data_IF_011257253280
#
_entry.id   IF_011257253280
#
_cell.length_a   1.000
_cell.length_b   1.000
_cell.length_c   1.000
_cell.angle_alpha   90.00
_cell.angle_beta   90.00
_cell.angle_gamma   90.00
#
_symmetry.space_group_name_H-M   'P 1'
#
loop_
_entity.id
_entity.type
_entity.pdbx_description
1 polymer ?
#
# COMPACT_ATOMS: atom_id res chain seq x y z
N UNK A 1 -105.03 -43.51 66.26
CA UNK A 1 -103.17 -43.43 66.93
C UNK A 1 -102.40 -44.81 66.88
N UNK A 2 -101.50 -44.36 66.01
CA UNK A 2 -100.43 -45.29 66.22
C UNK A 2 -98.83 -44.64 65.71
N UNK A 3 -98.25 -44.00 66.87
CA UNK A 3 -97.17 -43.30 66.99
C UNK A 3 -96.18 -43.42 65.89
N UNK A 4 -95.65 -42.34 65.06
CA UNK A 4 -94.49 -42.11 63.91
C UNK A 4 -93.68 -42.58 64.98
N UNK A 5 -92.58 -43.20 63.87
CA UNK A 5 -90.93 -42.65 63.97
C UNK A 5 -90.86 -42.27 63.29
N UNK A 6 -90.26 -40.96 63.05
CA UNK A 6 -90.03 -39.78 62.45
C UNK A 6 -88.81 -40.17 62.01
N UNK A 7 -87.68 -40.95 62.59
CA UNK A 7 -87.01 -40.91 61.88
C UNK A 7 -85.66 -41.91 61.13
N UNK A 8 -86.14 -42.15 60.06
CA UNK A 8 -85.36 -42.93 58.50
C UNK A 8 -84.05 -42.42 58.78
N UNK A 9 -82.98 -43.17 59.17
CA UNK A 9 -81.57 -42.81 58.76
C UNK A 9 -81.20 -42.61 57.56
N UNK A 10 -81.07 -41.11 57.05
CA UNK A 10 -80.24 -40.82 55.69
C UNK A 10 -78.75 -40.52 55.58
N UNK A 11 -78.12 -41.80 55.07
CA UNK A 11 -76.53 -41.66 54.52
C UNK A 11 -76.77 -40.50 53.58
N UNK A 12 -75.55 -39.65 54.11
CA UNK A 12 -75.18 -38.56 52.86
C UNK A 12 -74.92 -38.98 51.58
N UNK A 13 -74.56 -38.24 50.98
CA UNK A 13 -74.66 -38.48 49.37
C UNK A 13 -73.73 -37.47 49.00
N UNK A 14 -72.93 -37.65 48.08
CA UNK A 14 -72.19 -36.33 47.41
C UNK A 14 -72.66 -35.51 46.56
N UNK A 15 -72.80 -34.11 46.51
CA UNK A 15 -73.02 -33.59 45.33
C UNK A 15 -71.99 -33.79 43.58
N UNK A 16 -72.56 -33.27 42.74
CA UNK A 16 -71.89 -33.17 41.63
C UNK A 16 -70.55 -32.36 41.82
N UNK A 17 -69.49 -32.86 41.30
CA UNK A 17 -67.96 -31.60 41.90
C UNK A 17 -68.67 -30.31 40.74
N UNK A 18 -68.04 -29.12 41.53
CA UNK A 18 -68.08 -28.19 40.45
C UNK A 18 -67.54 -28.20 39.65
N UNK A 19 -67.43 -26.88 38.76
CA UNK A 19 -66.03 -26.95 37.65
C UNK A 19 -64.78 -26.96 38.37
N UNK A 20 -63.61 -27.15 37.46
CA UNK A 20 -62.60 -26.29 37.98
C UNK A 20 -61.56 -25.44 37.98
N UNK A 21 -61.52 -25.07 38.91
CA UNK A 21 -60.71 -23.45 39.09
C UNK A 21 -60.00 -23.20 37.90
N UNK A 22 -59.95 -21.99 37.52
CA UNK A 22 -58.51 -21.49 36.51
C UNK A 22 -57.23 -22.36 37.13
N UNK A 23 -56.41 -22.49 36.24
CA UNK A 23 -55.10 -23.07 36.73
C UNK A 23 -54.31 -21.94 37.63
N UNK A 24 -53.52 -22.62 38.72
CA UNK A 24 -53.03 -21.92 39.74
C UNK A 24 -51.33 -21.02 39.02
N UNK A 25 -51.08 -21.76 37.83
CA UNK A 25 -49.62 -20.65 37.04
C UNK A 25 -50.57 -21.03 35.44
N UNK A 26 -49.85 -19.98 35.41
CA UNK A 26 -50.19 -19.84 33.38
C UNK A 26 -49.19 -20.87 32.76
N UNK A 27 -47.89 -21.11 33.33
CA UNK A 27 -46.86 -22.30 32.78
C UNK A 27 -46.39 -22.47 33.84
N UNK A 28 -45.56 -23.39 33.79
CA UNK A 28 -44.59 -24.43 34.84
C UNK A 28 -45.25 -25.15 35.62
N UNK A 29 -46.05 -25.89 35.31
CA UNK A 29 -47.40 -26.78 35.95
C UNK A 29 -47.55 -26.43 37.13
N UNK A 30 -48.99 -26.19 36.82
CA UNK A 30 -49.92 -25.32 37.59
C UNK A 30 -50.86 -26.49 38.29
N UNK A 31 -51.86 -26.28 39.38
CA UNK A 31 -52.62 -26.93 40.06
C UNK A 31 -54.36 -26.30 39.62
N UNK A 32 -55.29 -27.08 39.44
CA UNK A 32 -56.56 -26.56 39.26
C UNK A 32 -57.32 -27.44 41.02
N UNK A 33 -58.22 -26.67 41.34
CA UNK A 33 -59.29 -27.20 42.37
C UNK A 33 -60.64 -27.28 42.00
N UNK A 34 -61.12 -28.54 42.17
CA UNK A 34 -62.63 -28.77 42.20
C UNK A 34 -63.21 -28.74 43.58
N UNK A 35 -64.49 -28.76 44.24
CA UNK A 35 -65.06 -29.19 45.38
C UNK A 35 -66.59 -29.67 45.43
N UNK A 36 -67.16 -30.58 46.29
CA UNK A 36 -68.21 -30.77 46.42
C UNK A 36 -68.43 -31.05 47.69
N UNK A 37 -70.09 -30.79 47.78
CA UNK A 37 -70.76 -30.96 49.07
C UNK A 37 -71.60 -32.21 49.75
N UNK A 38 -71.71 -32.36 51.03
CA UNK A 38 -71.94 -33.48 51.09
C UNK A 38 -73.67 -33.16 51.80
N UNK A 39 -74.36 -33.04 50.45
CA UNK A 39 -75.53 -32.42 50.57
C UNK A 39 -76.72 -33.16 49.80
N UNK A 40 -76.37 -34.07 48.72
CA UNK A 40 -77.54 -34.56 48.12
C UNK A 40 -77.86 -36.36 48.06
N UNK A 41 -78.72 -36.46 49.34
CA UNK A 41 -78.86 -35.98 50.41
C UNK A 41 -77.42 -35.46 51.54
N UNK A 42 -78.25 -34.25 52.30
CA UNK A 42 -77.12 -34.13 53.75
C UNK A 42 -77.67 -35.50 54.54
N UNK A 43 -77.17 -36.24 55.38
CA UNK A 43 -76.90 -36.89 56.49
C UNK A 43 -77.93 -36.67 57.84
N UNK A 44 -79.03 -37.33 57.63
CA UNK A 44 -79.89 -37.13 58.75
C UNK A 44 -80.36 -37.95 59.77
N UNK A 45 -80.63 -38.16 60.95
CA UNK A 45 -81.16 -38.97 61.73
C UNK A 45 -80.29 -40.06 62.15
N UNK A 46 -78.94 -39.41 62.36
CA UNK A 46 -77.60 -40.50 62.56
C UNK A 46 -76.93 -41.20 61.22
N UNK A 47 -77.49 -41.25 60.53
CA UNK A 47 -76.74 -41.51 59.34
C UNK A 47 -75.71 -40.83 58.96
N UNK A 48 -74.33 -41.66 58.33
CA UNK A 48 -73.16 -41.53 58.20
C UNK A 48 -72.52 -40.67 57.06
N UNK A 49 -71.37 -39.98 57.40
CA UNK A 49 -71.29 -39.15 56.27
C UNK A 49 -70.85 -39.93 55.09
N UNK A 50 -70.15 -38.22 54.33
CA UNK A 50 -69.81 -38.90 52.99
C UNK A 50 -68.39 -39.37 52.98
N UNK A 51 -68.30 -40.25 52.53
CA UNK A 51 -66.63 -41.08 52.44
C UNK A 51 -65.51 -40.19 51.35
N UNK A 52 -64.38 -39.88 51.80
CA UNK A 52 -63.88 -39.55 50.73
C UNK A 52 -64.04 -38.17 50.73
N UNK A 53 -62.71 -37.81 49.89
CA UNK A 53 -62.53 -36.23 49.84
C UNK A 53 -63.56 -35.15 49.03
N UNK A 54 -63.99 -34.19 49.96
CA UNK A 54 -64.86 -33.05 49.54
C UNK A 54 -64.31 -32.16 48.55
N UNK A 55 -62.35 -32.51 48.13
CA UNK A 55 -61.62 -31.52 47.45
C UNK A 55 -60.85 -32.81 46.56
N UNK A 56 -60.77 -31.99 45.38
CA UNK A 56 -60.24 -32.69 44.23
C UNK A 56 -58.87 -31.99 43.78
N UNK A 57 -57.86 -32.58 43.71
CA UNK A 57 -56.74 -31.61 42.98
C UNK A 57 -56.04 -32.52 41.46
N UNK A 58 -56.25 -31.59 40.43
CA UNK A 58 -55.26 -31.69 38.99
C UNK A 58 -54.40 -31.38 38.52
N UNK A 59 -53.20 -31.99 37.81
CA UNK A 59 -52.17 -31.09 37.34
C UNK A 59 -52.97 -30.20 35.91
N UNK A 60 -52.33 -29.70 36.09
CA UNK A 60 -52.91 -28.30 34.94
C UNK A 60 -51.20 -27.36 33.92
N UNK A 61 -51.59 -27.28 32.95
CA UNK A 61 -50.18 -26.24 32.12
C UNK A 61 -49.16 -27.06 32.59
N UNK A 62 -48.72 -27.58 31.36
CA UNK A 62 -47.55 -28.57 31.09
C UNK A 62 -46.68 -27.50 30.04
N UNK A 63 -46.91 -26.67 29.87
CA UNK A 63 -45.94 -25.14 29.21
C UNK A 63 -44.89 -25.11 29.87
N UNK A 64 -43.57 -25.21 29.48
CA UNK A 64 -42.44 -24.44 30.28
C UNK A 64 -42.25 -23.14 30.30
N UNK A 65 -42.10 -22.42 31.29
CA UNK A 65 -42.16 -20.84 31.42
C UNK A 65 -40.77 -20.37 30.57
N UNK A 66 -41.42 -19.10 30.11
CA UNK A 66 -40.49 -18.45 29.48
C UNK A 66 -39.43 -17.78 30.23
N UNK A 67 -38.10 -18.05 29.83
CA UNK A 67 -37.14 -17.62 30.46
C UNK A 67 -36.31 -15.95 29.91
N UNK A 68 -36.47 -14.95 30.29
CA UNK A 68 -35.78 -14.05 29.72
C UNK A 68 -34.43 -13.66 30.34
N UNK A 69 -34.16 -13.50 28.61
CA UNK A 69 -32.31 -13.11 28.63
C UNK A 69 -31.78 -12.36 29.42
N UNK A 70 -30.57 -12.53 30.15
CA UNK A 70 -30.03 -11.63 31.33
C UNK A 70 -28.07 -11.72 30.87
N UNK A 71 -28.25 -10.56 30.47
CA UNK A 71 -26.48 -9.97 30.12
C UNK A 71 -25.19 -10.89 31.19
N UNK A 72 -24.64 -11.32 30.32
CA UNK A 72 -23.65 -11.42 31.25
C UNK A 72 -22.74 -10.54 31.69
N UNK A 73 -21.87 -10.41 32.96
CA UNK A 73 -20.71 -9.05 33.06
C UNK A 73 -20.31 -8.75 32.17
N UNK A 74 -20.22 -7.84 31.79
CA UNK A 74 -18.82 -6.70 30.79
C UNK A 74 -17.55 -7.31 30.83
N UNK A 75 -17.45 -7.73 29.87
CA UNK A 75 -15.74 -8.48 29.79
C UNK A 75 -14.45 -7.27 30.19
N UNK A 76 -13.27 -7.10 30.14
CA UNK A 76 -12.52 -6.44 30.69
C UNK A 76 -12.30 -5.66 29.14
N UNK A 77 -12.07 -4.39 29.35
CA UNK A 77 -11.82 -2.98 28.38
C UNK A 77 -10.37 -3.64 27.45
N UNK A 78 -10.46 -3.88 26.25
CA UNK A 78 -9.38 -4.01 25.80
C UNK A 78 -7.96 -2.72 25.73
N UNK A 79 -6.99 -3.37 25.46
CA UNK A 79 -6.01 -1.95 25.25
C UNK A 79 -6.67 -0.66 24.35
N UNK A 80 -5.80 0.38 24.94
CA UNK A 80 -6.30 1.37 24.31
C UNK A 80 -5.36 1.08 23.04
N UNK A 81 -6.16 1.57 21.39
CA UNK A 81 -5.47 1.86 20.48
C UNK A 81 -4.32 2.47 20.27
N UNK A 82 -4.17 3.37 20.88
CA UNK A 82 -3.22 4.49 21.25
C UNK A 82 -2.17 4.98 22.42
N UNK A 83 -1.39 4.94 22.50
CA UNK A 83 -0.41 5.07 23.85
C UNK A 83 -0.84 6.54 24.34
N UNK A 84 -1.08 7.47 22.87
CA UNK A 84 -1.00 9.40 23.25
C UNK A 84 -2.04 9.52 22.53
N UNK A 85 -2.52 11.27 22.69
CA UNK A 85 -2.96 11.62 21.88
C UNK A 85 -4.70 11.21 21.59
N UNK A 86 -5.77 10.57 22.05
CA UNK A 86 -6.81 9.80 22.10
C UNK A 86 -6.66 8.84 21.17
N UNK A 87 -7.08 7.62 21.83
CA UNK A 87 -7.22 6.56 21.35
C UNK A 87 -8.61 5.94 21.68
N UNK A 88 -9.34 4.76 21.34
CA UNK A 88 -10.69 4.22 22.16
C UNK A 88 -10.14 2.45 22.33
N UNK A 89 -10.99 2.39 23.30
CA UNK A 89 -11.08 0.67 23.98
C UNK A 89 -12.62 0.63 23.85
N UNK A 90 -12.79 -0.80 23.75
CA UNK A 90 -13.63 -2.00 23.60
C UNK A 90 -13.94 -2.67 24.48
N UNK A 91 -15.15 -3.05 24.88
CA UNK A 91 -15.70 -3.96 25.85
C UNK A 91 -17.18 -3.87 25.17
N UNK A 92 -17.15 -6.01 25.59
CA UNK A 92 -18.50 -6.30 25.08
C UNK A 92 -18.93 -7.36 26.22
N UNK A 93 -20.47 -7.82 26.67
CA UNK A 93 -21.14 -8.53 27.02
C UNK A 93 -21.95 -9.44 26.19
N UNK A 94 -22.19 -10.62 26.64
CA UNK A 94 -23.23 -11.62 26.03
C UNK A 94 -24.57 -11.91 26.80
N UNK A 95 -25.43 -12.19 25.83
CA UNK A 95 -26.93 -12.23 26.30
C UNK A 95 -27.01 -14.32 26.64
N UNK A 96 -26.32 -13.95 27.88
CA UNK A 96 -26.11 -15.90 28.33
C UNK A 96 -26.13 -15.85 29.95
N UNK A 97 -26.51 -14.98 30.55
CA UNK A 97 -26.54 -15.00 31.79
C UNK A 97 -28.29 -14.66 32.39
N UNK A 98 -29.27 -15.44 32.70
CA UNK A 98 -29.65 -16.67 31.51
C UNK A 98 -29.44 -16.04 30.38
N UNK A 99 -29.20 -17.62 29.20
CA UNK A 99 -29.88 -17.51 27.98
C UNK A 99 -31.24 -16.93 27.92
N UNK A 100 -32.14 -16.67 27.01
CA UNK A 100 -33.64 -16.91 26.81
C UNK A 100 -34.03 -17.95 26.03
N UNK A 101 -34.90 -18.78 27.05
CA UNK A 101 -35.53 -19.62 26.44
C UNK A 101 -37.30 -19.66 26.48
N UNK A 102 -37.70 -20.89 25.79
CA UNK A 102 -39.39 -20.63 26.03
C UNK A 102 -39.90 -19.65 25.59
N UNK A 103 -39.64 -18.91 24.52
CA UNK A 103 -40.36 -17.34 23.89
C UNK A 103 -39.79 -16.74 24.96
N UNK A 104 -38.77 -16.23 25.84
CA UNK A 104 -38.40 -15.33 26.39
C UNK A 104 -38.20 -14.31 25.75
N UNK A 105 -37.83 -13.11 26.15
CA UNK A 105 -37.36 -11.58 25.45
C UNK A 105 -36.08 -11.54 25.24
N UNK A 106 -35.11 -11.23 24.50
CA UNK A 106 -33.64 -11.10 24.59
C UNK A 106 -33.39 -9.75 25.41
N UNK A 107 -32.13 -10.00 25.56
CA UNK A 107 -31.48 -9.05 26.36
C UNK A 107 -31.43 -7.75 25.76
N UNK A 108 -32.26 -6.18 26.54
CA UNK A 108 -32.25 -5.61 26.35
C UNK A 108 -31.00 -4.30 26.11
N UNK A 109 -30.99 -3.72 25.49
CA UNK A 109 -29.23 -2.71 25.29
C UNK A 109 -28.59 -2.59 24.44
N UNK A 110 -27.22 -2.20 24.32
CA UNK A 110 -25.91 -2.60 23.59
C UNK A 110 -25.16 -3.57 24.06
N UNK A 111 -24.66 -4.34 23.36
CA UNK A 111 -23.15 -5.31 23.67
C UNK A 111 -22.25 -5.19 23.68
N UNK A 112 -21.61 -3.96 23.39
CA UNK A 112 -20.81 -3.05 22.97
C UNK A 112 -20.52 -1.84 23.47
N UNK A 113 -19.63 -1.55 24.14
CA UNK A 113 -19.52 -0.11 24.73
C UNK A 113 -17.68 0.11 24.20
N UNK A 114 -18.23 1.33 23.97
CA UNK A 114 -16.44 2.46 23.46
C UNK A 114 -16.15 3.55 24.43
N UNK A 115 -14.94 3.41 24.62
CA UNK A 115 -14.68 4.92 25.50
C UNK A 115 -13.54 5.35 24.72
N UNK A 116 -12.98 6.72 25.30
CA UNK A 116 -11.71 7.40 24.95
C UNK A 116 -10.93 7.00 25.49
N UNK A 117 -9.69 6.45 25.59
CA UNK A 117 -8.50 6.86 26.55
C UNK A 117 -7.07 7.17 25.97
N UNK A 118 -6.39 7.47 26.38
CA UNK A 118 -4.83 8.17 26.45
C UNK A 118 -5.28 9.74 25.74
N UNK A 119 -5.84 10.33 26.25
CA UNK A 119 -6.26 11.55 25.81
C UNK A 119 -5.16 12.73 26.11
N UNK A 120 -4.00 12.42 26.45
CA UNK A 120 -3.37 13.42 27.27
C UNK A 120 -2.52 13.61 25.64
N UNK A 121 -1.79 14.73 25.61
CA UNK A 121 -1.37 15.02 24.41
C UNK A 121 0.41 14.57 24.26
N UNK A 122 0.26 13.54 23.06
CA UNK A 122 1.58 12.98 23.24
C UNK A 122 2.84 13.47 23.66
N UNK A 123 3.60 13.46 24.15
CA UNK A 123 5.39 14.09 24.11
C UNK A 123 5.54 14.71 22.55
N UNK A 124 5.60 16.46 22.36
CA UNK A 124 5.98 16.77 21.37
C UNK A 124 6.97 15.86 20.56
N UNK A 125 7.48 16.23 19.30
CA UNK A 125 9.03 16.08 19.17
C UNK A 125 9.73 16.77 20.01
N UNK A 126 10.87 16.41 20.09
CA UNK A 126 11.88 17.15 20.01
C UNK A 126 12.22 18.48 19.31
N UNK A 127 12.33 19.79 19.61
CA UNK A 127 12.37 20.82 18.81
C UNK A 127 13.45 20.88 17.73
N UNK A 128 13.70 21.09 16.34
CA UNK A 128 14.31 20.74 15.78
C UNK A 128 14.93 19.86 15.57
N UNK A 129 14.87 18.42 16.09
CA UNK A 129 15.06 16.89 15.97
C UNK A 129 14.50 16.92 14.53
N UNK A 130 14.82 15.42 13.80
CA UNK A 130 15.11 14.56 12.69
C UNK A 130 14.06 13.84 13.03
N UNK A 131 12.85 13.50 12.41
CA UNK A 131 11.76 12.67 13.00
C UNK A 131 11.16 11.82 12.05
N UNK A 132 11.32 10.90 11.55
CA UNK A 132 10.36 9.94 10.26
C UNK A 132 8.92 9.99 10.57
N UNK A 133 8.16 10.70 9.91
CA UNK A 133 6.11 10.79 10.23
C UNK A 133 5.76 9.72 9.71
N UNK A 134 4.53 9.20 9.91
CA UNK A 134 4.02 7.84 9.11
C UNK A 134 3.91 7.67 8.41
N UNK A 135 4.30 8.19 7.12
CA UNK A 135 4.40 8.03 5.95
C UNK A 135 5.88 7.89 5.06
N UNK A 136 7.04 8.09 6.26
CA UNK A 136 8.11 7.49 5.89
C UNK A 136 8.83 8.71 5.63
N UNK A 137 7.87 9.88 6.00
CA UNK A 137 8.96 11.60 5.35
C UNK A 137 9.65 11.54 6.83
N UNK A 138 11.15 12.18 6.28
CA UNK A 138 12.23 12.69 6.99
C UNK A 138 11.62 14.57 7.65
N UNK A 139 10.73 14.60 8.69
CA UNK A 139 10.31 15.63 8.77
C UNK A 139 11.53 16.73 9.86
N UNK A 140 11.50 17.65 10.16
CA UNK A 140 12.12 18.67 11.13
C UNK A 140 11.18 18.65 11.72
N UNK A 141 11.36 19.02 13.58
CA UNK A 141 10.02 19.42 14.45
C UNK A 141 10.62 21.02 14.59
N UNK A 142 8.93 21.37 14.36
CA UNK A 142 9.27 22.67 14.84
C UNK A 142 7.70 23.06 15.93
N UNK A 143 7.84 23.60 16.64
CA UNK A 143 6.83 23.74 17.80
C UNK A 143 5.90 22.99 17.88
N UNK A 144 6.79 21.75 18.21
CA UNK A 144 5.70 20.60 18.28
C UNK A 144 5.11 19.90 17.13
N UNK A 145 5.08 20.19 15.49
CA UNK A 145 4.63 20.15 14.18
C UNK A 145 5.74 19.48 13.65
N UNK A 146 5.56 18.80 12.59
CA UNK A 146 6.14 18.42 11.89
C UNK A 146 5.95 19.51 10.68
N UNK A 147 7.44 19.54 9.98
CA UNK A 147 7.08 20.78 9.54
C UNK A 147 8.92 20.10 8.08
N UNK A 148 8.73 20.93 7.09
CA UNK A 148 9.71 20.29 6.02
C UNK A 148 9.87 19.08 5.78
N UNK A 149 8.46 18.34 5.81
CA UNK A 149 8.37 16.58 5.58
C UNK A 149 9.04 16.42 4.03
N UNK A 150 9.89 15.77 3.96
CA UNK A 150 11.11 14.99 2.56
C UNK A 150 10.90 13.72 2.40
N UNK A 151 10.81 13.31 1.54
CA UNK A 151 10.20 11.83 0.85
C UNK A 151 11.90 11.80 0.65
N UNK A 152 12.43 10.97 0.72
CA UNK A 152 14.21 10.35 0.72
C UNK A 152 14.32 8.89 -0.27
N UNK A 153 14.50 9.41 -1.79
CA UNK A 153 14.96 8.26 -2.16
C UNK A 153 15.90 7.35 -2.41
N UNK A 154 16.25 6.46 -2.54
CA UNK A 154 17.27 5.67 -2.00
C UNK A 154 18.23 4.65 -3.17
N UNK A 155 19.02 4.29 -3.61
CA UNK A 155 19.76 3.30 -4.05
C UNK A 155 19.24 1.99 -3.78
N UNK A 156 18.48 1.26 -4.76
CA UNK A 156 17.38 0.18 -4.56
C UNK A 156 18.41 -0.73 -4.10
N UNK A 157 19.87 -1.36 -4.64
CA UNK A 157 20.51 -2.35 -4.21
C UNK A 157 21.44 -2.45 -3.19
N UNK A 158 21.10 -1.13 -2.50
CA UNK A 158 21.27 -0.55 -0.98
C UNK A 158 20.62 -0.85 0.00
N UNK A 159 18.84 -1.00 -0.73
CA UNK A 159 18.20 -0.87 0.37
C UNK A 159 17.84 -2.32 1.10
N UNK A 160 17.44 -2.66 2.26
CA UNK A 160 16.97 -3.59 2.45
C UNK A 160 16.31 -4.65 1.82
N UNK A 161 16.45 -5.91 2.35
CA UNK A 161 15.24 -7.07 1.10
C UNK A 161 14.21 -6.75 1.26
N UNK A 162 13.44 -6.67 2.79
CA UNK A 162 12.22 -5.80 2.99
C UNK A 162 11.63 -4.69 2.29
N UNK A 163 12.90 -3.52 2.34
CA UNK A 163 11.87 -2.57 1.57
C UNK A 163 12.02 -2.78 0.10
N UNK A 164 13.22 -3.40 -0.43
CA UNK A 164 13.07 -3.62 -1.71
C UNK A 164 11.60 -4.92 -2.24
N UNK A 165 11.30 -6.06 -1.60
CA UNK A 165 10.08 -6.61 -2.17
C UNK A 165 9.09 -5.47 -1.79
N UNK A 166 8.86 -4.50 -0.35
CA UNK A 166 7.74 -3.48 -0.54
C UNK A 166 7.52 -2.71 -1.39
N UNK A 167 8.48 -2.07 -2.18
CA UNK A 167 8.90 -1.34 -3.36
C UNK A 167 8.05 -1.96 -4.85
N UNK A 168 8.51 -3.17 -4.87
CA UNK A 168 8.36 -4.46 -6.08
C UNK A 168 6.77 -4.87 -6.02
N UNK A 169 6.73 -4.93 -4.68
CA UNK A 169 4.96 -5.09 -4.52
C UNK A 169 3.95 -4.39 -4.63
N UNK A 170 4.39 -3.11 -4.25
CA UNK A 170 3.68 -1.53 -4.57
C UNK A 170 3.45 -1.30 -6.25
N UNK A 171 4.59 -1.34 -6.77
CA UNK A 171 4.61 -1.09 -8.03
C UNK A 171 3.02 -2.42 -8.93
N UNK A 172 3.31 -3.83 -8.65
CA UNK A 172 2.97 -4.52 -8.75
C UNK A 172 1.42 -4.02 -8.98
N UNK A 173 1.36 -3.91 -7.00
CA UNK A 173 -0.58 -3.85 -6.73
C UNK A 173 -0.87 -2.23 -7.81
N UNK A 174 -0.14 -1.35 -7.91
CA UNK A 174 -0.63 -0.24 -8.77
C UNK A 174 -0.71 -0.41 -10.08
N UNK A 175 0.28 -1.61 -10.66
CA UNK A 175 -0.58 -1.37 -11.97
C UNK A 175 -1.18 -3.26 -12.86
N UNK A 176 -1.86 -2.96 -11.60
CA UNK A 176 -2.74 -4.43 -11.66
C UNK A 176 -4.11 -4.72 -11.22
N UNK A 177 -4.58 -3.46 -9.57
CA UNK A 177 -5.29 -3.12 -8.96
C UNK A 177 -6.36 -2.42 -9.61
N UNK A 178 -7.54 -3.13 -9.82
CA UNK A 178 -8.88 -2.38 -10.76
C UNK A 178 -8.71 -0.50 -10.38
N UNK A 179 -8.72 -0.37 -8.76
CA UNK A 179 -8.40 0.84 -8.30
C UNK A 179 -7.46 2.08 -8.56
N UNK A 180 -6.40 1.47 -8.79
CA UNK A 180 -4.86 2.45 -9.61
C UNK A 180 -4.82 2.22 -10.74
N UNK A 181 -5.27 1.17 -11.26
CA UNK A 181 -4.62 0.62 -12.79
C UNK A 181 -4.77 1.77 -13.98
N UNK A 182 -6.46 2.40 -13.89
CA UNK A 182 -6.31 3.40 -15.02
C UNK A 182 -5.45 4.79 -15.00
N UNK A 183 -5.14 4.90 -13.88
CA UNK A 183 -4.56 6.26 -13.39
C UNK A 183 -2.80 6.22 -14.01
N UNK A 184 -3.08 4.46 -13.39
CA UNK A 184 -1.40 3.97 -13.74
C UNK A 184 -1.16 3.90 -14.98
N UNK A 185 -2.30 3.42 -15.98
CA UNK A 185 -2.46 3.39 -17.60
C UNK A 185 -1.82 4.27 -18.43
N UNK A 186 -2.89 5.18 -17.74
CA UNK A 186 -2.84 6.60 -18.45
C UNK A 186 -1.65 7.23 -18.50
N UNK A 187 -0.76 7.53 -16.82
CA UNK A 187 0.41 7.73 -16.72
C UNK A 187 1.65 7.32 -16.97
N UNK A 188 1.17 5.93 -17.40
CA UNK A 188 2.91 5.11 -18.40
C UNK A 188 2.58 5.77 -19.86
N UNK A 189 1.70 5.30 -20.47
CA UNK A 189 0.75 5.78 -21.99
C UNK A 189 1.47 6.97 -22.05
N UNK A 190 1.61 8.17 -21.09
CA UNK A 190 1.86 8.81 -21.45
C UNK A 190 3.13 9.90 -22.04
N UNK A 191 4.16 8.92 -21.43
CA UNK A 191 5.78 8.44 -22.40
C UNK A 191 5.57 8.87 -23.54
N UNK A 192 4.67 7.43 -23.63
CA UNK A 192 4.56 7.42 -25.50
C UNK A 192 4.09 8.07 -26.06
N UNK A 193 3.10 8.54 -25.89
CA UNK A 193 1.93 9.44 -26.76
C UNK A 193 2.50 10.59 -26.71
N UNK A 194 3.74 11.35 -26.25
CA UNK A 194 4.58 12.42 -26.53
C UNK A 194 5.70 12.22 -26.43
N UNK A 195 6.54 11.56 -26.58
CA UNK A 195 7.64 10.67 -27.19
C UNK A 195 8.39 11.72 -27.73
N UNK A 196 7.84 11.83 -29.04
CA UNK A 196 8.63 12.89 -29.97
C UNK A 196 7.82 14.67 -29.71
N UNK A 197 7.55 14.89 -28.93
CA UNK A 197 6.93 16.19 -28.30
C UNK A 197 8.19 17.15 -27.65
N UNK A 198 9.42 16.78 -27.88
CA UNK A 198 10.81 17.74 -26.80
C UNK A 198 11.38 16.77 -25.54
N UNK A 199 10.24 15.96 -25.16
CA UNK A 199 11.02 15.41 -23.35
C UNK A 199 11.72 14.48 -24.22
N UNK A 200 12.34 14.06 -24.72
CA UNK A 200 13.86 13.88 -25.18
C UNK A 200 14.70 14.61 -25.59
N UNK A 201 14.34 16.43 -25.96
CA UNK A 201 15.08 16.86 -26.30
C UNK A 201 15.82 17.81 -25.42
N UNK A 202 16.72 18.67 -25.39
CA UNK A 202 17.02 19.85 -24.40
C UNK A 202 16.37 20.09 -23.50
N UNK A 203 15.39 21.00 -23.80
CA UNK A 203 14.78 22.03 -23.48
C UNK A 203 13.79 21.49 -22.01
N UNK A 204 13.21 20.20 -22.10
CA UNK A 204 12.19 19.34 -21.63
C UNK A 204 12.85 18.03 -20.52
N UNK A 205 13.81 17.65 -21.39
CA UNK A 205 14.29 16.32 -20.86
C UNK A 205 14.21 16.24 -19.55
N UNK A 206 15.33 16.97 -19.15
CA UNK A 206 15.63 16.89 -17.45
C UNK A 206 14.45 17.04 -16.30
N UNK A 207 13.70 18.23 -16.60
CA UNK A 207 12.45 19.02 -16.12
C UNK A 207 11.33 18.09 -16.36
N UNK A 208 10.84 17.38 -17.43
CA UNK A 208 9.81 16.61 -17.90
C UNK A 208 9.70 15.68 -16.85
N UNK A 209 11.06 14.79 -16.79
CA UNK A 209 11.15 13.28 -16.43
C UNK A 209 11.10 13.39 -14.73
N UNK A 210 11.66 14.51 -14.48
CA UNK A 210 11.71 14.51 -12.57
C UNK A 210 10.10 14.83 -12.47
N UNK A 211 9.69 15.27 -13.26
CA UNK A 211 8.04 15.71 -12.88
C UNK A 211 6.67 14.54 -13.21
N UNK A 212 7.32 13.54 -14.33
CA UNK A 212 6.99 12.61 -14.45
C UNK A 212 7.73 11.19 -13.43
N UNK A 213 8.42 11.57 -12.46
CA UNK A 213 8.93 10.13 -11.57
C UNK A 213 8.20 10.54 -10.46
N UNK A 214 7.83 12.40 -10.34
CA UNK A 214 6.76 12.80 -8.70
C UNK A 214 5.85 11.96 -9.26
N UNK A 215 5.02 12.32 -10.49
CA UNK A 215 3.55 11.82 -10.80
C UNK A 215 3.33 10.24 -10.27
N UNK A 216 4.33 9.77 -10.83
CA UNK A 216 4.40 8.14 -10.82
C UNK A 216 4.53 7.58 -9.59
N UNK A 217 5.73 8.09 -8.27
CA UNK A 217 5.52 8.36 -7.28
C UNK A 217 4.12 8.72 -6.62
N UNK A 218 3.81 9.50 -6.46
CA UNK A 218 2.07 9.90 -5.82
C UNK A 218 1.11 8.82 -6.19
N UNK A 219 1.69 8.28 -7.02
CA UNK A 219 0.46 6.73 -7.13
C UNK A 219 0.68 5.90 -6.37
N UNK A 220 2.00 5.74 -6.56
CA UNK A 220 2.67 4.47 -5.42
C UNK A 220 2.22 5.06 -4.04
N UNK A 221 2.56 6.24 -3.84
CA UNK A 221 1.94 6.54 -2.24
C UNK A 221 0.41 6.50 -1.88
N UNK A 222 -0.73 6.43 -2.86
CA UNK A 222 -1.68 6.14 -3.10
C UNK A 222 -1.68 4.56 -2.24
N UNK A 223 -1.61 3.49 -2.40
CA UNK A 223 -1.30 2.41 -2.81
C UNK A 223 -0.29 1.99 -1.23
N UNK A 224 1.05 2.41 -0.77
CA UNK A 224 1.19 2.72 0.50
C UNK A 224 2.56 4.07 0.85
N UNK A 225 1.91 5.01 1.28
CA UNK A 225 2.09 6.39 1.50
C UNK A 225 3.77 6.09 2.14
N UNK A 226 4.49 5.39 3.00
CA UNK A 226 5.87 4.70 2.80
C UNK A 226 6.95 5.32 1.87
N UNK A 227 6.19 4.50 0.66
CA UNK A 227 6.83 4.23 -0.29
C UNK A 227 7.61 5.48 -1.48
N UNK A 228 8.93 5.44 -1.75
CA UNK A 228 9.32 6.17 -2.71
C UNK A 228 10.01 5.64 -4.08
N UNK A 229 10.04 6.56 -5.01
CA UNK A 229 11.10 6.17 -6.39
C UNK A 229 12.38 5.70 -5.85
N UNK A 230 13.10 4.19 -5.66
CA UNK A 230 14.10 4.27 -5.60
C UNK A 230 15.22 4.74 -6.74
N UNK A 231 16.57 4.76 -6.92
CA UNK A 231 17.15 4.89 -7.94
C UNK A 231 17.96 3.72 -8.16
N UNK A 232 18.82 3.37 -9.32
CA UNK A 232 19.62 2.16 -9.64
C UNK A 232 20.51 2.94 -10.12
N UNK A 233 21.84 2.74 -9.06
CA UNK A 233 22.96 3.41 -9.78
C UNK A 233 23.81 2.06 -10.43
N UNK A 234 23.61 1.99 -11.88
CA UNK A 234 24.16 1.50 -12.63
C UNK A 234 25.53 1.78 -12.68
N UNK A 235 26.17 2.74 -12.43
CA UNK A 235 27.81 3.19 -12.39
C UNK A 235 28.37 2.27 -11.09
N UNK A 236 27.64 1.84 -10.16
CA UNK A 236 28.41 1.05 -9.32
C UNK A 236 28.62 -0.69 -9.57
N UNK A 237 28.26 -0.75 -10.31
CA UNK A 237 27.58 -2.22 -11.19
C UNK A 237 28.22 -2.41 -12.97
N UNK A 238 29.08 -1.20 -13.24
CA UNK A 238 29.65 -0.99 -14.67
C UNK A 238 29.89 -2.27 -15.00
N UNK A 239 30.42 -3.27 -14.34
CA UNK A 239 31.04 -4.17 -14.95
C UNK A 239 30.38 -5.34 -15.10
N UNK A 240 29.18 -5.67 -14.65
CA UNK A 240 28.59 -6.73 -14.56
C UNK A 240 26.85 -6.51 -13.92
N UNK A 241 26.29 -5.18 -15.14
CA UNK A 241 24.87 -5.19 -14.48
C UNK A 241 24.45 -6.21 -14.61
N UNK A 242 24.12 -7.00 -15.44
CA UNK A 242 23.31 -8.08 -15.42
C UNK A 242 23.33 -9.18 -14.30
N UNK A 243 23.72 -8.92 -13.44
CA UNK A 243 24.12 -10.47 -11.85
C UNK A 243 22.49 -10.26 -11.32
N UNK A 244 22.19 -11.51 -11.30
CA UNK A 244 21.05 -12.28 -10.37
C UNK A 244 20.64 -12.13 -9.23
N UNK A 245 22.10 -11.98 -8.70
CA UNK A 245 21.41 -12.45 -6.96
C UNK A 245 20.80 -11.80 -6.44
N UNK A 246 20.77 -12.22 -4.77
CA UNK A 246 19.47 -11.64 -4.01
C UNK A 246 19.56 -10.26 -3.93
N UNK A 247 20.95 -9.71 -3.80
CA UNK A 247 21.01 -8.35 -3.47
C UNK A 247 21.16 -7.31 -4.49
N UNK A 248 20.81 -7.60 -6.21
CA UNK A 248 20.99 -7.19 -7.11
C UNK A 248 19.65 -6.86 -7.79
N UNK A 249 19.49 -6.26 -8.85
CA UNK A 249 17.88 -5.08 -9.45
C UNK A 249 17.22 -6.64 -10.39
N UNK A 250 18.15 -7.40 -11.30
CA UNK A 250 17.61 -8.06 -11.71
C UNK A 250 17.39 -9.85 -11.17
N UNK A 251 17.53 -9.93 -9.24
CA UNK A 251 17.10 -11.06 -8.97
C UNK A 251 15.95 -11.49 -9.44
N UNK A 252 15.54 -12.77 -9.69
CA UNK A 252 14.60 -13.74 -9.89
C UNK A 252 13.19 -13.80 -8.53
N UNK A 253 13.66 -13.24 -7.41
CA UNK A 253 12.70 -13.46 -6.37
C UNK A 253 12.15 -12.18 -6.36
N UNK A 254 11.15 -11.90 -4.83
CA UNK A 254 10.23 -10.70 -5.19
C UNK A 254 10.38 -9.26 -4.70
N UNK A 255 12.49 -9.58 -4.47
CA UNK A 255 12.70 -7.97 -4.27
C UNK A 255 13.73 -7.34 -5.40
N UNK A 256 13.34 -8.35 -6.34
CA UNK A 256 14.65 -7.90 -7.75
C UNK A 256 13.10 -7.74 -8.96
N UNK A 257 13.41 -7.46 -10.09
CA UNK A 257 12.99 -7.29 -11.28
C UNK A 257 12.77 -8.11 -12.27
N UNK A 258 13.46 -9.16 -11.89
CA UNK A 258 13.53 -10.49 -13.01
C UNK A 258 14.90 -10.39 -14.07
N UNK A 259 15.31 -11.15 -14.54
CA UNK A 259 16.67 -11.47 -15.61
C UNK A 259 16.08 -11.20 -16.63
N UNK A 260 16.95 -11.58 -17.83
CA UNK A 260 16.67 -11.17 -19.47
C UNK A 260 15.58 -12.13 -19.98
N UNK A 261 15.01 -11.50 -21.32
CA UNK A 261 14.19 -12.43 -22.15
C UNK A 261 14.83 -13.57 -22.77
N UNK A 262 13.83 -14.25 -23.16
CA UNK A 262 13.97 -15.74 -23.56
C UNK A 262 14.52 -15.01 -24.74
N UNK A 263 15.57 -16.01 -25.83
CA UNK A 263 16.05 -15.80 -27.27
C UNK A 263 14.96 -16.69 -28.14
N UNK A 264 14.00 -16.15 -27.78
CA UNK A 264 12.68 -15.45 -29.04
C UNK A 264 12.90 -14.83 -29.97
N UNK A 265 11.92 -14.35 -30.92
CA UNK A 265 11.76 -12.88 -31.13
C UNK A 265 10.75 -12.40 -30.66
N UNK A 266 10.17 -12.85 -29.34
CA UNK A 266 9.12 -12.02 -28.43
C UNK A 266 9.73 -11.77 -27.97
N UNK A 267 11.19 -12.18 -27.15
CA UNK A 267 11.82 -12.04 -25.75
C UNK A 267 11.32 -11.47 -25.08
N UNK A 268 10.27 -12.11 -24.54
CA UNK A 268 10.22 -12.57 -23.02
C UNK A 268 10.79 -11.91 -21.72
N UNK A 269 10.29 -11.86 -20.82
CA UNK A 269 10.68 -12.13 -19.54
C UNK A 269 10.10 -13.27 -18.72
N UNK A 270 11.28 -14.36 -18.24
CA UNK A 270 11.01 -15.67 -18.24
C UNK A 270 10.69 -15.58 -16.39
N UNK A 271 11.67 -14.89 -15.64
CA UNK A 271 11.80 -14.99 -14.78
C UNK A 271 11.31 -13.13 -13.57
N UNK A 272 11.57 -13.84 -12.28
CA UNK A 272 11.00 -12.14 -11.41
C UNK A 272 9.70 -12.06 -11.13
N UNK A 273 9.15 -10.59 -10.55
CA UNK A 273 7.81 -10.72 -10.69
C UNK A 273 6.92 -9.96 -11.26
N UNK A 274 7.68 -9.84 -12.56
CA UNK A 274 7.16 -9.04 -13.90
C UNK A 274 7.22 -9.99 -15.27
N UNK A 275 7.22 -11.48 -14.80
CA UNK A 275 7.49 -12.41 -15.89
C UNK A 275 5.96 -12.70 -16.81
N UNK A 276 6.63 -13.24 -17.97
CA UNK A 276 5.11 -13.82 -18.45
C UNK A 276 4.36 -14.06 -18.03
N UNK A 277 2.91 -14.38 -18.21
CA UNK A 277 2.14 -14.92 -17.44
C UNK A 277 1.60 -14.74 -15.79
N UNK A 278 2.78 -13.67 -15.61
CA UNK A 278 2.32 -13.09 -14.35
C UNK A 278 2.16 -11.48 -13.76
N UNK A 279 2.49 -11.01 -14.93
CA UNK A 279 2.25 -9.78 -15.11
C UNK A 279 2.50 -9.13 -16.50
N UNK A 280 2.16 -8.57 -17.04
CA UNK A 280 1.44 -7.68 -18.14
C UNK A 280 1.81 -6.05 -18.22
N UNK A 281 2.50 -6.13 -19.63
CA UNK A 281 2.86 -4.01 -19.80
C UNK A 281 1.70 -3.87 -20.22
N UNK A 282 1.41 -2.66 -19.85
CA UNK A 282 0.04 -1.41 -19.89
C UNK A 282 -0.10 -1.81 -21.69
N UNK A 283 -1.67 -1.65 -21.68
CA UNK A 283 -2.14 -1.98 -23.39
C UNK A 283 -1.12 -0.89 -24.28
N UNK A 284 -1.31 -0.07 -23.93
CA UNK A 284 -0.53 1.13 -24.82
C UNK A 284 0.53 0.94 -25.57
N UNK A 285 1.55 -0.29 -24.99
CA UNK A 285 2.81 -0.83 -25.25
C UNK A 285 2.42 -1.88 -25.93
N UNK A 286 1.18 -2.16 -26.81
CA UNK A 286 1.15 -3.52 -27.48
C UNK A 286 0.59 -5.10 -26.78
N UNK A 287 0.48 -4.66 -24.90
CA UNK A 287 -0.26 -5.81 -24.49
C UNK A 287 1.06 -6.66 -23.81
N UNK A 288 0.72 -7.86 -23.46
CA UNK A 288 1.30 -9.36 -23.06
C UNK A 288 2.88 -8.88 -22.29
N UNK A 289 3.78 -9.58 -22.89
CA UNK A 289 4.56 -9.80 -21.57
C UNK A 289 5.78 -8.13 -21.87
N UNK A 290 6.35 -8.30 -20.52
CA UNK A 290 7.96 -7.23 -21.25
C UNK A 290 8.85 -8.18 -21.40
N UNK A 291 9.59 -6.92 -22.27
CA UNK A 291 10.37 -7.74 -23.43
C UNK A 291 12.29 -6.94 -22.82
N UNK A 292 13.01 -7.67 -22.43
CA UNK A 292 14.40 -7.52 -22.18
C UNK A 292 15.57 -8.10 -23.15
N UNK A 293 16.56 -7.58 -23.79
CA UNK A 293 17.46 -8.10 -24.10
C UNK A 293 18.60 -7.58 -23.70
N UNK A 294 19.02 -8.07 -22.88
CA UNK A 294 20.33 -7.44 -22.01
C UNK A 294 21.72 -7.22 -22.98
N UNK A 295 22.40 -6.34 -23.67
CA UNK A 295 23.76 -6.28 -24.13
C UNK A 295 24.70 -7.28 -23.01
N UNK A 296 25.19 -8.32 -23.52
CA UNK A 296 26.36 -8.99 -22.34
C UNK A 296 27.29 -8.71 -22.73
N UNK A 297 27.72 -8.09 -24.02
CA UNK A 297 29.48 -7.71 -24.24
C UNK A 297 29.90 -6.59 -23.68
N UNK A 298 29.08 -5.60 -23.53
CA UNK A 298 29.20 -4.22 -23.03
C UNK A 298 29.24 -3.80 -21.63
N UNK A 299 29.66 -3.20 -21.12
CA UNK A 299 29.68 -2.43 -19.59
C UNK A 299 28.24 -1.12 -19.79
N UNK A 300 27.65 -1.08 -18.44
CA UNK A 300 27.20 0.27 -18.39
C UNK A 300 27.90 1.37 -17.90
N UNK A 301 27.49 2.90 -18.38
CA UNK A 301 28.80 3.71 -17.56
C UNK A 301 29.26 3.58 -16.31
N UNK A 302 30.06 3.85 -15.87
CA UNK A 302 30.72 3.65 -14.65
C UNK A 302 30.80 5.18 -13.77
N UNK A 303 31.40 4.94 -12.55
CA UNK A 303 31.27 6.04 -11.76
C UNK A 303 32.12 7.39 -11.82
N UNK A 304 33.31 6.75 -12.94
CA UNK A 304 34.37 8.03 -13.24
C UNK A 304 33.28 8.66 -14.82
N UNK A 305 32.59 7.75 -15.10
CA UNK A 305 31.57 8.95 -16.30
C UNK A 305 31.08 9.91 -15.43
N UNK A 306 30.25 8.95 -14.34
CA UNK A 306 29.38 10.20 -14.07
C UNK A 306 29.98 11.28 -13.23
N UNK A 307 31.21 10.91 -12.29
CA UNK A 307 31.82 11.64 -12.41
C UNK A 307 32.55 12.78 -13.27
N UNK A 308 33.06 13.12 -14.36
CA UNK A 308 33.42 13.84 -15.19
C UNK A 308 32.05 14.46 -15.74
N UNK A 309 31.04 13.66 -15.56
CA UNK A 309 28.94 14.74 -16.01
C UNK A 309 28.90 15.98 -15.05
N UNK A 310 29.41 15.27 -13.61
CA UNK A 310 29.53 16.05 -12.88
C UNK A 310 29.99 17.74 -12.68
N UNK A 311 31.43 17.04 -13.30
CA UNK A 311 32.41 18.40 -13.00
C UNK A 311 32.19 19.36 -14.30
N UNK A 312 31.09 18.92 -15.38
CA UNK A 312 30.71 20.25 -16.25
C UNK A 312 30.57 21.40 -15.82
N UNK A 313 31.19 23.07 -16.16
CA UNK A 313 30.68 23.98 -15.26
C UNK A 313 28.99 24.15 -15.59
N UNK A 314 28.45 25.23 -14.94
CA UNK A 314 27.28 25.83 -15.38
C UNK A 314 27.46 26.29 -16.96
N UNK A 315 28.44 27.00 -16.84
CA UNK A 315 28.61 27.71 -18.48
C UNK A 315 28.18 27.02 -19.61
N UNK A 316 28.63 25.73 -19.51
CA UNK A 316 28.67 24.47 -20.39
C UNK A 316 27.69 23.45 -20.15
N UNK A 317 26.47 24.01 -19.72
CA UNK A 317 25.21 23.53 -19.94
C UNK A 317 24.55 22.18 -21.17
N UNK A 318 24.72 22.73 -22.12
CA UNK A 318 24.64 21.76 -23.31
C UNK A 318 25.52 20.89 -23.56
N UNK A 319 27.07 20.55 -22.84
CA UNK A 319 27.81 19.90 -22.79
C UNK A 319 27.50 19.03 -21.57
N UNK A 320 27.06 19.51 -20.70
CA UNK A 320 26.43 18.64 -19.23
C UNK A 320 25.47 17.86 -20.24
N UNK A 321 24.08 18.63 -20.58
CA UNK A 321 23.04 18.38 -21.04
C UNK A 321 23.13 16.77 -22.43
N UNK A 322 23.60 17.36 -22.83
CA UNK A 322 24.05 16.30 -24.09
C UNK A 322 25.15 14.94 -23.31
N UNK A 323 26.04 15.07 -22.38
CA UNK A 323 26.81 13.83 -21.63
C UNK A 323 25.61 13.15 -20.85
N UNK A 324 24.85 13.79 -20.78
CA UNK A 324 24.05 13.03 -19.49
C UNK A 324 22.82 12.40 -20.34
N UNK A 325 22.29 13.13 -20.80
CA UNK A 325 20.46 12.23 -21.88
C UNK A 325 21.18 11.29 -22.72
N UNK A 326 22.67 11.71 -23.57
CA UNK A 326 22.76 11.07 -24.70
C UNK A 326 24.24 9.86 -24.26
N UNK A 327 24.75 10.19 -23.68
CA UNK A 327 25.86 9.24 -23.38
C UNK A 327 25.69 8.61 -22.33
N UNK A 328 24.87 8.89 -21.39
CA UNK A 328 24.33 8.13 -19.91
C UNK A 328 23.19 7.47 -20.27
N UNK A 329 22.06 8.28 -20.48
CA UNK A 329 20.71 7.87 -20.36
C UNK A 329 20.12 7.27 -21.45
N UNK A 330 20.36 7.36 -22.93
CA UNK A 330 19.99 6.75 -24.25
C UNK A 330 21.09 5.46 -24.29
N UNK A 331 22.13 5.39 -23.98
CA UNK A 331 23.34 3.78 -23.86
C UNK A 331 22.50 2.92 -22.80
N UNK A 332 22.11 3.32 -21.70
CA UNK A 332 21.47 2.18 -20.56
C UNK A 332 20.45 1.87 -21.06
N UNK A 333 19.19 2.83 -21.42
CA UNK A 333 18.01 2.24 -22.29
C UNK A 333 18.50 1.52 -23.18
N UNK A 334 19.40 1.05 -24.17
CA UNK A 334 19.81 0.38 -25.15
C UNK A 334 20.71 -0.75 -24.95
N UNK A 335 21.12 -0.66 -23.72
CA UNK A 335 21.74 -1.79 -23.32
C UNK A 335 20.99 -2.97 -22.46
N UNK A 336 19.82 -2.54 -21.91
CA UNK A 336 18.85 -3.50 -21.02
C UNK A 336 18.15 -3.79 -22.55
N UNK A 337 17.90 -2.93 -23.46
CA UNK A 337 17.25 -3.57 -24.59
C UNK A 337 15.74 -4.10 -24.67
N UNK A 338 15.04 -4.56 -24.94
CA UNK A 338 13.62 -4.69 -25.69
C UNK A 338 12.78 -3.59 -25.41
N UNK A 339 12.05 -3.65 -24.47
CA UNK A 339 10.91 -2.68 -23.60
C UNK A 339 11.95 -1.29 -23.43
N UNK A 340 12.65 -1.20 -22.79
CA UNK A 340 13.75 -0.29 -22.43
C UNK A 340 14.36 0.84 -23.23
N UNK A 341 14.40 0.16 -24.70
CA UNK A 341 15.09 0.98 -25.97
C UNK A 341 13.68 0.58 -27.00
N UNK A 342 12.35 1.30 -26.71
CA UNK A 342 11.50 1.30 -27.50
C UNK A 342 11.24 2.47 -27.02
N UNK A 343 9.65 3.17 -27.75
CA UNK A 343 8.68 4.13 -27.43
C UNK A 343 8.03 4.02 -26.02
N UNK A 344 8.29 2.86 -25.65
CA UNK A 344 7.09 2.18 -24.81
C UNK A 344 8.15 1.51 -23.61
N UNK A 345 9.48 2.36 -23.48
CA UNK A 345 10.84 2.10 -22.29
C UNK A 345 9.81 2.39 -20.69
N UNK A 346 8.88 3.20 -20.69
CA UNK A 346 7.98 3.61 -19.57
C UNK A 346 7.12 2.69 -18.52
N UNK A 347 6.92 1.60 -19.57
CA UNK A 347 6.02 0.59 -19.63
C UNK A 347 6.95 -0.44 -18.64
N UNK A 348 8.03 -0.47 -19.06
CA UNK A 348 9.33 -1.37 -18.01
C UNK A 348 9.36 -0.75 -16.32
N UNK A 349 9.16 -1.89 -15.77
CA UNK A 349 9.24 -1.38 -14.44
C UNK A 349 10.60 -1.01 -13.67
N UNK A 350 11.86 -1.04 -14.23
CA UNK A 350 13.14 -0.38 -13.97
C UNK A 350 13.15 1.04 -14.80
N UNK A 351 12.36 1.39 -15.53
CA UNK A 351 12.64 2.41 -16.22
C UNK A 351 12.29 4.30 -14.98
N UNK A 352 11.64 3.83 -14.18
CA UNK A 352 11.49 4.82 -13.02
C UNK A 352 12.69 4.64 -12.20
N UNK A 353 13.56 3.51 -11.95
CA UNK A 353 14.71 3.30 -10.77
C UNK A 353 15.96 4.09 -12.37
N UNK A 354 15.94 3.89 -13.20
CA UNK A 354 17.02 4.32 -14.22
C UNK A 354 17.10 6.06 -14.40
N UNK A 355 15.87 6.30 -14.51
CA UNK A 355 15.02 7.76 -14.19
C UNK A 355 15.50 8.60 -13.41
N UNK A 356 15.26 7.76 -12.04
CA UNK A 356 15.36 8.38 -10.67
C UNK A 356 16.54 8.37 -10.52
N UNK A 357 17.84 7.53 -11.08
CA UNK A 357 19.33 8.17 -10.83
C UNK A 357 20.07 9.39 -12.02
N UNK A 358 19.45 9.04 -12.95
CA UNK A 358 19.55 10.54 -14.10
C UNK A 358 19.18 11.62 -13.33
N UNK A 359 17.87 11.82 -12.70
CA UNK A 359 17.77 12.92 -11.69
C UNK A 359 18.68 13.23 -10.74
N UNK A 360 19.05 12.25 -10.09
CA UNK A 360 19.73 12.01 -8.98
C UNK A 360 21.27 12.46 -9.52
N UNK A 361 21.58 12.41 -10.50
CA UNK A 361 23.02 12.93 -11.41
C UNK A 361 22.54 14.55 -11.73
N UNK A 362 21.91 15.12 -11.84
CA UNK A 362 21.24 16.75 -12.16
C UNK A 362 20.82 17.15 -11.25
N UNK A 363 20.45 16.44 -9.80
CA UNK A 363 19.85 17.06 -8.63
C UNK A 363 21.61 17.42 -8.08
N UNK A 364 22.69 16.59 -8.39
CA UNK A 364 24.04 16.53 -7.67
C UNK A 364 24.43 17.66 -8.26
N UNK A 365 24.40 18.15 -9.88
CA UNK A 365 24.97 18.89 -10.44
C UNK A 365 23.75 20.67 -9.98
N UNK A 366 23.32 20.02 -9.54
CA UNK A 366 22.52 22.00 -10.06
C UNK A 366 23.12 22.13 -7.90
N UNK A 367 23.16 21.13 -7.36
CA UNK A 367 23.82 21.29 -5.50
C UNK A 367 25.04 22.18 -5.93
N UNK A 368 25.92 21.97 -6.87
CA UNK A 368 27.10 22.79 -7.19
C UNK A 368 27.58 24.72 -6.77
N UNK A 369 25.88 25.47 -6.78
CA UNK A 369 26.04 26.43 -6.95
C UNK A 369 24.55 26.69 -7.72
N UNK A 370 23.87 28.28 -7.44
CA UNK A 370 22.62 29.08 -8.03
C UNK A 370 22.54 29.02 -9.02
N UNK A 371 24.08 29.26 -9.80
CA UNK A 371 24.11 29.27 -11.33
C UNK A 371 23.72 28.22 -11.81
N UNK A 372 24.42 26.21 -11.35
CA UNK A 372 24.07 25.38 -11.81
C UNK A 372 23.05 25.06 -11.66
N UNK A 373 21.72 25.26 -10.77
CA UNK A 373 20.34 25.10 -10.38
C UNK A 373 19.56 26.06 -11.67
N UNK A 374 20.73 27.21 -12.42
CA UNK A 374 19.52 27.90 -12.75
C UNK A 374 20.41 28.13 -14.70
N UNK A 375 21.21 27.10 -15.10
CA UNK A 375 22.00 27.37 -16.29
C UNK A 375 21.23 27.41 -17.62
N UNK A 376 19.90 26.99 -17.61
CA UNK A 376 18.99 26.85 -18.87
C UNK A 376 17.58 27.01 -18.32
N UNK A 377 17.12 26.30 -17.98
CA UNK A 377 16.07 26.00 -17.72
C UNK A 377 14.36 27.14 -17.17
N UNK A 378 15.29 28.11 -16.62
CA UNK A 378 14.29 29.77 -16.62
C UNK A 378 14.71 30.91 -17.80
N UNK A 379 15.14 30.03 -19.18
CA UNK A 379 14.96 31.55 -19.99
C UNK A 379 13.64 30.35 -21.06
N UNK A 380 13.44 28.82 -20.50
CA UNK A 380 12.34 27.84 -21.07
C UNK A 380 10.64 28.72 -20.82
N UNK A 381 10.41 29.38 -21.76
CA UNK A 381 8.99 30.19 -21.45
C UNK A 381 7.53 29.12 -21.85
N UNK A 382 8.48 28.37 -22.77
CA UNK A 382 7.22 27.30 -23.70
C UNK A 382 6.60 26.43 -22.52
N UNK A 383 5.55 25.67 -21.95
CA UNK A 383 5.05 25.06 -20.77
C UNK A 383 5.50 23.57 -21.25
N UNK A 384 6.08 22.84 -20.23
CA UNK A 384 6.56 21.29 -20.62
C UNK A 384 4.82 20.53 -20.87
N UNK A 385 5.47 19.62 -22.50
CA UNK A 385 4.52 18.92 -22.99
C UNK A 385 3.47 17.93 -22.37
N UNK A 386 2.11 18.16 -22.02
CA UNK A 386 1.31 17.14 -21.24
C UNK A 386 1.09 16.99 -20.05
N UNK A 387 1.86 18.57 -19.35
CA UNK A 387 2.16 18.66 -17.77
C UNK A 387 0.92 19.82 -17.50
N UNK A 388 -0.44 20.31 -18.02
CA UNK A 388 -1.34 20.86 -17.83
C UNK A 388 -0.65 22.35 -17.74
N UNK A 389 0.01 22.91 -18.91
CA UNK A 389 0.89 24.35 -19.00
C UNK A 389 2.00 24.74 -17.92
N UNK A 390 2.46 23.54 -17.04
CA UNK A 390 3.31 23.61 -15.72
C UNK A 390 4.80 23.54 -16.86
N UNK A 391 5.06 25.13 -16.09
CA UNK A 391 6.64 25.64 -16.78
C UNK A 391 7.98 24.85 -15.94
N UNK A 392 8.72 24.85 -16.88
CA UNK A 392 10.03 23.88 -16.28
C UNK A 392 10.81 24.37 -14.81
N UNK A 393 10.52 25.89 -14.22
CA UNK A 393 10.77 26.11 -13.29
C UNK A 393 9.91 25.98 -11.92
N UNK A 394 8.74 24.65 -12.04
CA UNK A 394 8.10 24.56 -11.10
C UNK A 394 9.01 23.35 -10.46
N UNK A 395 10.02 22.76 -11.21
CA UNK A 395 10.42 21.46 -11.57
C UNK A 395 12.21 21.91 -10.84
N UNK A 396 12.37 22.40 -10.88
CA UNK A 396 13.67 23.07 -10.81
C UNK A 396 14.76 22.71 -9.09
N UNK A 397 13.78 23.23 -8.74
CA UNK A 397 13.90 22.69 -7.04
C UNK A 397 13.15 21.64 -6.43
N UNK A 398 13.99 19.95 -6.23
CA UNK A 398 13.48 19.41 -5.56
C UNK A 398 13.02 19.21 -4.53
N UNK A 399 13.36 20.10 -3.34
CA UNK A 399 12.49 21.01 -2.36
C UNK A 399 11.63 21.97 -2.30
N UNK A 400 11.10 22.23 -3.52
CA UNK A 400 9.85 22.95 -3.83
C UNK A 400 9.09 22.18 -5.13
N UNK A 401 8.82 20.91 -4.93
CA UNK A 401 8.04 20.90 -5.91
C UNK A 401 6.62 21.02 -5.91
N UNK A 402 5.91 20.59 -7.03
CA UNK A 402 4.29 20.67 -7.21
C UNK A 402 3.67 19.85 -5.87
N UNK A 403 2.45 20.14 -5.29
CA UNK A 403 2.09 19.97 -4.18
C UNK A 403 2.58 20.23 -3.02
N UNK A 404 3.74 21.15 -3.05
CA UNK A 404 4.68 21.11 -1.29
C UNK A 404 5.57 19.96 -1.22
N UNK A 405 5.41 19.00 -2.13
CA UNK A 405 6.47 18.01 -2.24
C UNK A 405 7.60 18.37 -2.15
N UNK A 406 8.63 17.80 -1.04
CA UNK A 406 9.95 18.03 -0.70
C UNK A 406 10.85 16.43 -1.18
N UNK A 407 11.93 16.44 -2.09
CA UNK A 407 12.29 15.07 -2.33
C UNK A 407 13.94 15.31 -2.03
N UNK A 408 14.55 13.88 -1.38
CA UNK A 408 15.92 14.12 -0.89
C UNK A 408 16.17 12.61 -1.61
N UNK A 409 17.69 12.75 -2.37
CA UNK A 409 18.36 11.22 -2.65
C UNK A 409 19.50 11.60 -1.40
N UNK A 410 19.54 10.20 -1.01
CA UNK A 410 20.52 9.41 0.22
C UNK A 410 21.55 8.76 -0.68
N UNK A 411 22.65 9.23 -0.78
CA UNK A 411 23.88 8.34 -1.19
C UNK A 411 24.09 7.03 0.09
N UNK A 412 24.32 5.74 -0.23
CA UNK A 412 24.50 5.15 0.73
C UNK A 412 25.57 5.13 1.23
N UNK A 413 25.24 4.41 2.33
CA UNK A 413 26.66 4.77 3.92
C UNK A 413 27.80 4.62 3.78
N UNK A 414 27.86 3.34 2.70
CA UNK A 414 28.99 2.78 2.21
C UNK A 414 29.05 2.73 1.03
N UNK A 415 29.54 3.75 -0.13
CA UNK A 415 30.14 3.95 -1.00
C UNK A 415 30.39 2.06 -1.40
N UNK A 416 30.36 0.87 -2.52
CA UNK A 416 30.75 -0.12 -2.17
C UNK A 416 31.79 0.17 -3.69
N UNK A 417 32.28 1.35 -3.49
CA UNK A 417 33.76 1.14 -3.75
C UNK A 417 34.67 1.92 -2.59
N UNK A 418 35.53 0.65 -2.71
CA UNK A 418 36.93 0.76 -2.29
C UNK A 418 37.66 1.92 -3.63
N UNK A 419 37.36 2.63 -3.07
CA UNK A 419 38.47 3.81 -3.10
C UNK A 419 39.93 3.10 -3.84
N UNK A 420 39.85 2.55 -4.93
CA UNK A 420 40.70 1.88 -6.15
C UNK A 420 41.11 3.16 -7.00
N UNK A 421 41.68 4.44 -6.63
CA UNK A 421 42.68 5.10 -7.44
C UNK A 421 43.39 3.99 -8.18
N UNK A 422 43.20 3.42 -9.22
CA UNK A 422 44.10 2.45 -9.95
C UNK A 422 43.16 1.18 -10.38
N UNK A 423 41.85 1.14 -10.14
CA UNK A 423 41.15 0.02 -10.88
C UNK A 423 40.97 0.36 -12.26
N UNK A 424 41.47 -0.59 -13.26
CA UNK A 424 41.10 -0.69 -15.09
C UNK A 424 39.96 -0.16 -14.96
N UNK A 425 39.69 1.40 -15.61
CA UNK A 425 38.53 1.69 -15.93
C UNK A 425 38.09 0.70 -16.68
N UNK A 426 37.15 0.22 -17.33
CA UNK A 426 36.77 -0.93 -18.34
C UNK A 426 36.13 -0.21 -19.27
N UNK A 427 36.09 -0.21 -20.48
CA UNK A 427 35.15 0.63 -21.94
C UNK A 427 33.52 0.40 -21.63
N UNK A 428 32.85 1.23 -21.52
CA UNK A 428 31.33 1.17 -21.54
C UNK A 428 31.07 1.24 -22.52
N UNK A 429 29.56 0.88 -23.17
CA UNK A 429 28.91 0.98 -24.67
C UNK A 429 29.07 2.49 -25.04
N UNK A 430 29.39 2.40 -26.48
CA UNK A 430 29.03 3.46 -26.81
C UNK A 430 27.92 3.51 -27.54
N UNK A 431 27.47 4.72 -27.75
CA UNK A 431 26.16 4.83 -27.98
C UNK A 431 26.09 4.46 -29.80
N UNK A 432 24.71 3.21 -29.25
CA UNK A 432 24.15 2.81 -30.38
C UNK A 432 23.79 3.41 -31.98
N UNK A 433 23.55 2.83 -33.25
CA UNK A 433 22.74 3.44 -34.01
C UNK A 433 21.58 3.40 -33.66
N UNK A 434 20.94 1.63 -33.16
CA UNK A 434 19.74 1.82 -32.50
C UNK A 434 19.23 3.05 -31.83
N UNK A 435 19.79 3.15 -30.59
CA UNK A 435 19.98 4.63 -29.84
C UNK A 435 19.69 5.82 -30.53
N UNK A 436 20.14 6.31 -31.12
CA UNK A 436 20.60 7.63 -32.03
C UNK A 436 19.08 7.81 -32.74
N UNK A 437 18.61 6.49 -33.42
CA UNK A 437 17.35 6.69 -34.31
C UNK A 437 16.64 6.35 -33.52
N UNK A 438 15.88 5.83 -32.18
CA UNK A 438 14.65 5.73 -31.07
C UNK A 438 14.68 7.24 -30.53
N UNK A 439 16.23 8.03 -30.38
CA UNK A 439 15.54 9.02 -29.70
C UNK A 439 16.00 10.48 -30.20
N UNK A 440 16.28 10.13 -31.73
CA UNK A 440 15.92 11.37 -32.53
C UNK A 440 16.98 12.11 -32.64
N UNK A 441 17.91 11.82 -32.05
CA UNK A 441 19.47 12.28 -31.83
C UNK A 441 20.34 13.29 -33.36
N UNK A 442 20.25 13.92 -32.98
CA UNK A 442 20.64 15.04 -34.28
C UNK A 442 21.80 14.80 -34.81
N UNK A 443 22.46 14.97 -36.17
CA UNK A 443 24.10 14.73 -36.80
C UNK A 443 24.78 15.79 -35.39
N UNK A 444 24.52 16.48 -35.70
CA UNK A 444 25.14 17.88 -34.54
C UNK A 444 25.20 17.43 -33.33
N UNK A 445 24.45 16.83 -32.36
CA UNK A 445 24.75 16.34 -31.22
C UNK A 445 25.30 14.84 -31.00
N UNK A 446 25.09 13.68 -32.27
CA UNK A 446 26.07 12.40 -32.43
C UNK A 446 27.40 13.32 -31.93
N UNK A 447 27.84 14.26 -32.99
CA UNK A 447 28.76 14.51 -33.27
C UNK A 447 29.69 15.17 -31.54
N UNK A 448 28.74 16.32 -31.25
CA UNK A 448 29.35 16.46 -29.92
C UNK A 448 29.11 15.18 -28.65
N UNK A 449 27.83 14.52 -28.57
CA UNK A 449 28.28 13.30 -27.70
C UNK A 449 29.42 12.52 -27.83
N UNK A 450 30.04 12.00 -29.38
CA UNK A 450 30.94 11.39 -29.82
C UNK A 450 32.49 11.93 -29.17
N UNK A 451 32.62 13.24 -29.37
CA UNK A 451 33.66 14.19 -28.27
C UNK A 451 33.46 14.36 -27.45
N UNK A 452 32.52 14.17 -26.71
CA UNK A 452 32.35 14.45 -25.37
C UNK A 452 32.61 12.77 -24.72
N UNK A 453 32.21 11.87 -25.27
CA UNK A 453 32.39 10.46 -25.40
C UNK A 453 33.75 10.01 -24.54
N UNK A 454 34.86 10.73 -25.52
CA UNK A 454 36.12 10.24 -25.32
C UNK A 454 36.75 10.61 -23.79
N UNK A 455 36.08 11.45 -23.56
CA UNK A 455 36.49 12.02 -21.99
C UNK A 455 35.96 11.64 -20.86
N UNK A 456 34.33 10.91 -21.12
CA UNK A 456 33.84 9.68 -20.11
C UNK A 456 34.77 8.51 -20.18
N UNK A 457 35.68 7.93 -21.22
CA UNK A 457 36.62 7.08 -20.95
C UNK A 457 38.14 7.27 -20.08
N UNK A 458 38.27 5.87 -19.78
CA UNK A 458 39.69 5.63 -19.34
C UNK A 458 41.01 6.59 -19.72
N UNK A 459 41.69 7.05 -18.72
CA UNK A 459 42.76 8.45 -18.80
C UNK A 459 43.82 7.69 -20.22
N UNK A 460 44.11 6.53 -19.97
CA UNK A 460 44.80 5.39 -20.64
C UNK A 460 44.36 5.73 -22.23
N UNK A 461 43.32 5.69 -22.47
CA UNK A 461 42.86 5.74 -23.55
C UNK A 461 42.57 7.07 -24.51
N UNK A 462 42.53 8.05 -23.70
CA UNK A 462 42.59 9.34 -24.19
C UNK A 462 43.62 10.25 -24.81
N UNK A 463 45.09 9.26 -25.01
CA UNK A 463 46.11 9.51 -24.78
C UNK A 463 46.74 9.19 -26.65
N UNK A 464 45.76 8.84 -27.12
CA UNK A 464 45.62 7.70 -28.66
C UNK A 464 44.91 7.98 -29.56
N UNK A 465 44.00 9.16 -29.89
CA UNK A 465 43.54 9.31 -30.82
C UNK A 465 43.23 11.10 -31.15
#
# INVERSE_FOLDING_TARGET
MGSTNPFAVVHGRWSAWRPWSTCSRSCGRGTQIRTRTCTNPAPRNGGNNCRGSSTQRRRCNSKRCPVNGGWSRWRRWSSCSRSCGGGSQRRVRTCTNPPPRNGGSTCPGRNLLVRSCNTKRCPGCVERSIVTDRCGQRCRCSRGRFVQCTRVRREFTAMSRADREKYVRTVRTLSTDPRYKPEYDRVITQHRTIFNDGIHQRDFFLPWHRWYILQYENLLRRVDCTVTVPYWDWSQVSRSPWRGRASDLWFSGNSGFGGNGEQTPQQCVTSGPFRRGVWNVVPSAGGGCLRRQFNLTDNTPDSAAVAEVLRIPHSEFDSFEIALRINLHDTVHCLIGGTMCSFDSAAAPEFMLHHSFIDKIWADWQRRSINHMNAHFPSVTTPMPGTNQLRTTAVLNNLRLPGGVRVQFQNPLRPRIRNRFGASRGKFSVLSEKAMMLFNVSKTEEEKARRLGIWLLPTHQRAGK
#
